data_IF_641823873037
#
_entry.id   IF_641823873037
#
_cell.length_a   1.000
_cell.length_b   1.000
_cell.length_c   1.000
_cell.angle_alpha   90.00
_cell.angle_beta   90.00
_cell.angle_gamma   90.00
#
_symmetry.space_group_name_H-M   'P 1'
#
loop_
_entity.id
_entity.type
_entity.pdbx_description
1 polymer ?
#
# COMPACT_ATOMS: atom_id res chain seq x y z
N UNK A 1 -10.52 11.80 6.83
CA UNK A 1 -9.42 10.72 6.71
C UNK A 1 -9.91 9.33 5.94
N UNK A 2 -9.07 9.13 4.77
CA UNK A 2 -9.27 8.02 4.22
C UNK A 2 -8.49 6.39 4.76
N UNK A 3 -8.46 5.70 3.75
CA UNK A 3 -7.80 4.54 4.42
C UNK A 3 -7.62 3.49 3.37
N UNK A 4 -6.32 2.92 3.40
CA UNK A 4 -5.54 2.56 2.02
C UNK A 4 -5.46 1.03 2.21
N UNK A 5 -5.63 -0.35 1.33
CA UNK A 5 -4.63 -1.16 1.62
C UNK A 5 -3.74 -1.22 0.33
N UNK A 6 -2.02 -0.99 0.48
CA UNK A 6 -1.23 -1.21 -0.29
C UNK A 6 -0.59 -2.23 -0.09
N UNK A 7 -0.38 -3.24 -1.15
CA UNK A 7 0.44 -4.27 -1.82
C UNK A 7 2.11 -4.28 -1.92
N UNK A 8 2.81 -5.33 -1.20
CA UNK A 8 4.29 -5.20 -0.91
C UNK A 8 5.18 -6.42 -0.53
N UNK A 9 5.79 -6.90 -2.25
CA UNK A 9 6.16 -8.33 -1.85
C UNK A 9 6.75 -8.39 -0.74
N UNK A 10 6.99 -9.32 0.12
CA UNK A 10 7.96 -9.06 1.21
C UNK A 10 9.55 -9.68 1.19
N UNK A 11 9.68 -10.11 -0.08
CA UNK A 11 11.29 -10.95 -0.43
C UNK A 11 11.98 -9.17 -0.93
N UNK A 12 10.98 -8.27 -1.27
CA UNK A 12 11.35 -7.07 -2.11
C UNK A 12 11.55 -5.81 -0.71
N UNK A 13 10.52 -5.79 -0.22
CA UNK A 13 10.09 -4.76 0.95
C UNK A 13 8.72 -5.40 1.96
N UNK A 14 9.41 -5.72 3.25
CA UNK A 14 7.96 -6.58 4.31
C UNK A 14 8.41 -5.57 5.29
N UNK A 15 6.98 -5.53 6.00
CA UNK A 15 6.48 -4.85 7.20
C UNK A 15 7.85 -4.69 7.74
N UNK A 16 8.53 -5.84 8.30
CA UNK A 16 9.96 -5.50 9.37
C UNK A 16 10.39 -4.74 8.81
N UNK A 17 11.13 -4.47 7.49
CA UNK A 17 11.62 -3.60 6.59
C UNK A 17 11.35 -3.02 6.83
N UNK A 18 10.34 -1.95 6.67
CA UNK A 18 9.69 -0.35 7.04
C UNK A 18 9.78 -0.31 8.39
N UNK A 19 9.73 -1.52 9.61
CA UNK A 19 9.97 -0.66 10.55
C UNK A 19 11.36 -0.61 11.31
N UNK A 20 12.05 -1.54 10.14
CA UNK A 20 13.66 -1.05 10.43
C UNK A 20 14.18 0.22 9.31
N UNK A 21 13.68 0.74 8.64
CA UNK A 21 14.21 1.60 7.54
C UNK A 21 14.27 3.33 8.55
N UNK A 22 15.10 3.72 7.86
CA UNK A 22 15.29 5.41 8.54
C UNK A 22 13.74 6.28 9.07
N UNK A 23 13.85 6.50 9.86
CA UNK A 23 12.91 6.84 10.16
C UNK A 23 11.31 6.05 10.09
N UNK A 24 11.02 4.93 10.04
CA UNK A 24 10.52 4.13 9.85
C UNK A 24 9.48 4.21 8.57
N UNK A 25 10.11 5.04 7.85
CA UNK A 25 9.67 5.61 6.47
C UNK A 25 10.03 5.26 5.43
N UNK A 26 9.40 5.01 4.15
CA UNK A 26 10.02 4.41 2.83
C UNK A 26 8.96 5.48 1.60
N UNK A 27 9.96 5.56 0.50
CA UNK A 27 8.99 6.05 -0.15
C UNK A 27 8.17 4.89 -1.03
N UNK A 28 7.02 4.87 -1.52
CA UNK A 28 6.11 4.01 -1.85
C UNK A 28 6.40 4.12 -3.65
N UNK A 29 7.58 3.92 -4.34
CA UNK A 29 7.82 4.03 -5.50
C UNK A 29 7.16 2.51 -6.19
N UNK A 30 7.63 2.69 -7.87
CA UNK A 30 7.96 1.41 -8.75
C UNK A 30 6.24 1.23 -8.74
N UNK A 31 5.05 2.06 -8.87
CA UNK A 31 3.87 1.94 -8.85
C UNK A 31 3.81 2.01 -10.55
N UNK A 32 3.32 0.87 -11.30
CA UNK A 32 3.48 1.34 -12.82
C UNK A 32 1.48 1.47 -13.21
N UNK A 33 0.55 1.50 -12.19
CA UNK A 33 -0.84 1.46 -12.39
C UNK A 33 -1.27 2.97 -12.39
N UNK A 34 -1.79 3.24 -13.42
CA UNK A 34 -2.61 4.54 -13.47
C UNK A 34 -3.49 4.66 -12.56
N UNK A 35 -4.06 3.70 -12.05
CA UNK A 35 -5.76 3.71 -11.16
C UNK A 35 -4.57 4.24 -9.73
N UNK A 36 -3.62 3.39 -9.64
CA UNK A 36 -3.06 3.10 -8.37
C UNK A 36 -2.50 4.92 -8.28
N UNK A 37 -1.37 5.38 -9.09
CA UNK A 37 -0.76 6.57 -8.98
C UNK A 37 -2.18 7.20 -8.73
N UNK A 38 -3.05 7.64 -9.40
CA UNK A 38 -4.37 8.39 -9.21
C UNK A 38 -4.82 8.94 -7.91
N UNK A 39 -5.23 7.24 -6.90
CA UNK A 39 -5.06 6.75 -5.84
C UNK A 39 -3.95 8.04 -4.88
N UNK A 40 -2.83 7.61 -5.26
CA UNK A 40 -1.58 8.39 -4.29
C UNK A 40 -1.31 9.65 -4.94
N UNK A 41 -1.84 10.00 -6.19
CA UNK A 41 -1.57 11.84 -6.84
C UNK A 41 -2.88 12.85 -5.99
N UNK A 42 -3.61 11.90 -6.04
CA UNK A 42 -5.17 12.76 -6.28
C UNK A 42 -5.75 12.75 -4.80
N UNK A 43 -5.66 11.32 -4.20
CA UNK A 43 -6.65 11.25 -3.27
C UNK A 43 -6.17 11.16 -1.81
N UNK A 44 -4.77 10.44 -1.81
CA UNK A 44 -3.97 10.30 -0.29
C UNK A 44 -3.63 11.47 0.29
N UNK A 45 -4.39 11.38 1.54
CA UNK A 45 -3.17 12.71 2.09
C UNK A 45 -2.49 12.34 3.51
N UNK A 46 -2.12 13.03 4.24
CA UNK A 46 -0.85 12.69 5.20
C UNK A 46 -1.62 12.22 6.46
N UNK A 47 -1.48 11.35 7.09
CA UNK A 47 -2.20 10.74 7.77
C UNK A 47 -3.53 9.92 7.52
N UNK A 48 -3.73 9.37 6.35
CA UNK A 48 -4.13 8.67 6.01
C UNK A 48 -4.39 7.28 6.74
N UNK A 49 -4.88 6.19 6.99
CA UNK A 49 -4.43 4.62 7.08
C UNK A 49 -4.18 3.50 6.17
N UNK A 50 -3.34 2.89 6.43
CA UNK A 50 -2.39 1.97 5.41
C UNK A 50 -2.57 0.36 6.12
N UNK A 51 -3.23 -0.39 5.98
CA UNK A 51 -3.04 -1.86 5.52
C UNK A 51 -1.59 -2.27 4.83
N UNK A 52 -1.25 -2.49 5.37
CA UNK A 52 0.54 -2.84 4.66
C UNK A 52 0.30 -4.19 4.60
N UNK A 53 0.13 -4.73 3.00
CA UNK A 53 -0.39 -6.36 2.75
C UNK A 53 0.78 -6.91 1.87
N UNK A 54 1.37 -8.16 2.59
CA UNK A 54 1.92 -8.38 1.97
C UNK A 54 1.41 -9.41 0.73
N UNK A 55 1.90 -9.40 -0.95
CA UNK A 55 1.22 -10.01 -1.86
C UNK A 55 2.45 -10.99 -2.54
N UNK A 56 1.99 -11.58 -3.47
CA UNK A 56 3.09 -12.67 -4.28
C UNK A 56 4.06 -13.66 -3.28
N UNK A 57 3.79 -14.12 -2.61
CA UNK A 57 4.48 -14.66 -1.27
C UNK A 57 3.17 -16.15 -0.82
N UNK A 58 4.05 -16.96 -0.30
CA UNK A 58 3.36 -18.41 0.07
C UNK A 58 2.24 -17.68 1.23
N UNK A 59 2.21 -17.08 1.47
CA UNK A 59 0.45 -16.67 2.22
C UNK A 59 0.62 -14.94 2.48
N UNK A 60 -0.52 -14.80 1.46
CA UNK A 60 -0.53 -13.67 1.15
C UNK A 60 -1.83 -12.64 2.82
N UNK A 61 -1.60 -11.79 2.62
CA UNK A 61 -2.29 -10.81 3.99
C UNK A 61 -1.42 -9.66 4.40
N UNK A 62 -2.63 -9.31 5.34
CA UNK A 62 -2.51 -7.87 6.16
C UNK A 62 -1.04 -8.49 6.95
N UNK A 63 0.02 -7.32 7.17
CA UNK A 63 1.03 -8.02 7.76
C UNK A 63 1.09 -6.86 8.94
N UNK A 64 0.36 -5.50 8.81
CA UNK A 64 0.85 -4.54 9.38
C UNK A 64 -0.22 -3.01 9.54
N UNK A 65 -0.21 -2.39 10.20
CA UNK A 65 -0.36 -0.97 9.77
C UNK A 65 0.55 0.14 10.09
N UNK A 66 0.71 1.14 9.18
CA UNK A 66 1.15 2.07 8.60
C UNK A 66 0.27 2.90 8.11
N UNK A 67 0.93 4.61 7.82
CA UNK A 67 0.26 5.45 7.70
C UNK A 67 0.82 6.31 6.21
N UNK A 68 0.60 7.11 5.74
CA UNK A 68 0.32 8.18 4.85
C UNK A 68 1.16 9.32 5.02
N UNK A 69 2.93 8.96 4.81
CA UNK A 69 3.70 9.98 5.73
C UNK A 69 3.82 11.77 4.94
N UNK A 70 3.58 11.76 3.69
CA UNK A 70 4.28 12.97 2.82
C UNK A 70 2.81 13.26 1.26
N UNK A 71 2.60 14.46 1.28
CA UNK A 71 2.15 14.23 -0.13
C UNK A 71 2.74 13.48 -1.80
N UNK A 72 2.10 13.55 -2.38
CA UNK A 72 2.19 12.44 -3.42
C UNK A 72 3.70 13.97 -4.14
N UNK A 73 4.64 12.89 -4.63
CA UNK A 73 6.15 13.49 -5.78
C UNK A 73 6.39 12.64 -6.62
N UNK A 74 7.18 13.50 -7.42
CA UNK A 74 7.55 11.85 -8.67
C UNK A 74 8.14 11.61 -7.86
N UNK A 75 7.67 10.17 -8.93
CA UNK A 75 8.91 8.56 -8.29
C UNK A 75 9.86 8.79 -9.14
N UNK A 76 11.01 9.00 -8.17
CA UNK A 76 12.48 9.12 -9.07
C UNK A 76 13.08 7.51 -9.75
N UNK A 77 12.64 6.81 -9.38
CA UNK A 77 12.85 5.56 -9.99
C UNK A 77 12.08 5.08 -11.57
N UNK A 78 11.33 6.57 -12.55
CA UNK A 78 10.68 6.58 -13.03
C UNK A 78 12.04 7.22 -14.25
N UNK A 79 13.09 8.13 -13.72
CA UNK A 79 14.24 8.55 -14.31
C UNK A 79 15.65 7.56 -14.27
N UNK A 80 15.48 6.74 -14.01
CA UNK A 80 16.69 6.05 -13.41
C UNK A 80 16.70 4.76 -14.73
N UNK A 81 17.62 5.10 -15.54
CA UNK A 81 17.81 3.60 -16.38
C UNK A 81 18.22 2.37 -15.56
N UNK A 82 18.67 2.57 -14.25
CA UNK A 82 19.27 1.40 -14.08
C UNK A 82 17.97 0.38 -13.17
N UNK A 83 17.10 1.11 -13.08
CA UNK A 83 15.90 0.69 -12.64
C UNK A 83 15.11 -0.02 -12.99
N UNK A 84 14.14 -1.15 -12.42
CA UNK A 84 13.17 -2.00 -13.06
C UNK A 84 11.91 -1.19 -13.56
N UNK A 85 11.94 -0.28 -12.61
CA UNK A 85 11.08 0.78 -13.03
C UNK A 85 10.81 2.21 -13.72
N UNK A 86 12.16 2.14 -14.72
CA UNK A 86 12.18 3.15 -15.83
C UNK A 86 11.35 3.09 -16.62
N UNK A 87 11.03 4.48 -16.85
CA UNK A 87 10.21 5.14 -17.89
C UNK A 87 10.24 5.74 -18.61
N UNK A 88 11.26 5.66 -20.08
CA UNK A 88 11.80 6.53 -21.03
C UNK A 88 10.65 7.25 -21.69
N UNK A 89 9.35 7.21 -21.36
CA UNK A 89 8.15 8.21 -22.06
C UNK A 89 8.13 9.12 -20.73
N UNK A 90 8.36 9.23 -19.55
CA UNK A 90 7.89 10.01 -18.77
C UNK A 90 9.07 11.01 -18.37
N UNK A 91 8.51 12.02 -18.76
CA UNK A 91 9.39 13.46 -18.37
C UNK A 91 9.42 14.11 -17.58
N UNK A 92 10.65 15.06 -17.02
CA UNK A 92 11.17 15.80 -15.73
C UNK A 92 9.91 16.87 -15.32
N UNK A 93 9.51 17.69 -16.32
CA UNK A 93 8.76 18.49 -16.49
C UNK A 93 6.84 17.88 -16.46
N UNK A 94 6.89 16.77 -16.99
CA UNK A 94 5.24 16.59 -16.24
C UNK A 94 5.56 14.77 -16.53
N UNK A 95 5.87 14.48 -14.86
CA UNK A 95 5.79 13.39 -14.91
C UNK A 95 4.74 12.08 -14.48
N UNK A 96 5.04 11.05 -15.26
CA UNK A 96 3.72 9.86 -15.24
C UNK A 96 3.64 9.33 -13.60
N UNK A 97 4.34 8.99 -13.41
CA UNK A 97 4.81 8.11 -12.24
C UNK A 97 5.05 8.99 -11.26
N UNK A 98 4.22 9.43 -9.86
CA UNK A 98 4.26 9.64 -8.29
C UNK A 98 4.57 8.29 -7.00
N UNK A 99 4.74 8.58 -6.40
CA UNK A 99 4.79 8.12 -4.83
C UNK A 99 4.67 8.94 -4.02
N UNK A 100 3.88 8.61 -2.80
CA UNK A 100 3.80 9.07 -1.44
C UNK A 100 4.96 8.02 -0.50
N UNK A 101 5.65 8.97 0.69
CA UNK A 101 6.07 7.95 2.02
C UNK A 101 4.93 7.25 2.53
N UNK A 102 5.45 6.20 3.15
CA UNK A 102 4.69 5.61 3.78
C UNK A 102 5.55 5.16 5.16
N UNK A 103 4.81 5.51 6.47
CA UNK A 103 5.06 5.33 7.56
C UNK A 103 4.68 4.09 8.60
N UNK A 104 5.32 3.44 9.02
CA UNK A 104 5.55 2.47 9.99
C UNK A 104 4.70 2.94 11.24
N UNK A 105 3.16 2.31 11.63
CA UNK A 105 2.45 2.05 13.19
C UNK A 105 2.24 1.27 13.93
N UNK A 106 2.69 -0.22 13.19
CA UNK A 106 2.58 -1.33 14.18
C UNK A 106 2.75 -2.41 13.29
N UNK A 107 3.59 -3.68 13.44
CA UNK A 107 3.29 -4.56 13.17
C UNK A 107 2.13 -5.51 13.58
N UNK A 108 1.50 -6.09 13.20
CA UNK A 108 0.52 -7.68 13.63
C UNK A 108 0.80 -8.66 13.38
N UNK A 109 -0.36 -9.31 14.05
CA UNK A 109 -0.09 -10.83 12.87
C UNK A 109 -0.26 -10.98 11.90
N UNK A 110 -0.38 -11.97 10.85
CA UNK A 110 -0.45 -12.19 9.63
C UNK A 110 -2.43 -11.97 9.91
N UNK A 111 -3.11 -11.48 9.02
CA UNK A 111 -4.39 -12.16 8.59
C UNK A 111 -4.09 -12.18 7.06
N UNK A 112 -4.33 -13.80 7.06
CA UNK A 112 -4.37 -14.40 5.59
C UNK A 112 -5.68 -13.67 4.74
N UNK A 113 -5.00 -13.91 3.36
CA UNK A 113 -6.49 -13.37 2.72
C UNK A 113 -8.02 -14.19 2.78
N UNK A 114 -7.22 -15.50 3.22
CA UNK A 114 -8.38 -16.65 2.82
C UNK A 114 -9.09 -16.14 4.42
N UNK A 115 -8.30 -15.74 5.33
CA UNK A 115 -9.24 -15.16 6.66
C UNK A 115 -10.17 -14.35 6.34
N UNK A 116 -9.31 -13.01 5.26
CA UNK A 116 -9.93 -11.56 5.15
C UNK A 116 -11.61 -12.38 4.33
N UNK A 117 -11.49 -13.32 3.38
CA UNK A 117 -12.84 -13.82 2.72
C UNK A 117 -13.35 -14.69 3.60
N UNK A 118 -13.31 -15.08 4.68
CA UNK A 118 -14.17 -16.15 5.30
C UNK A 118 -15.29 -15.11 6.00
N UNK A 119 -14.63 -14.00 6.06
CA UNK A 119 -15.72 -12.53 7.23
C UNK A 119 -16.48 -12.01 5.76
N UNK A 120 -17.91 -12.97 6.32
CA UNK A 120 -18.97 -11.54 5.86
C UNK A 120 -18.87 -10.06 5.56
N UNK A 121 -18.41 -9.42 6.40
CA UNK A 121 -18.42 -7.87 7.30
C UNK A 121 -17.49 -7.25 6.06
N UNK A 122 -16.44 -8.10 5.51
CA UNK A 122 -15.35 -7.50 4.33
C UNK A 122 -15.17 -8.41 2.86
N UNK A 123 -16.89 -8.76 2.91
CA UNK A 123 -17.72 -8.85 1.45
C UNK A 123 -17.51 -7.99 0.47
N UNK A 124 -17.59 -7.01 0.87
CA UNK A 124 -17.99 -6.00 -0.29
C UNK A 124 -15.90 -5.06 -0.31
N UNK A 125 -15.48 -5.69 0.28
CA UNK A 125 -14.11 -5.34 -0.07
C UNK A 125 -13.56 -5.49 -1.39
N UNK A 126 -12.79 -3.55 -1.45
CA UNK A 126 -12.60 -3.90 -3.24
C UNK A 126 -11.42 -4.87 -3.24
N UNK A 127 -10.53 -5.03 -2.29
CA UNK A 127 -8.99 -5.88 -2.54
C UNK A 127 -9.61 -7.24 -2.71
N UNK A 128 -11.22 -7.45 -2.17
CA UNK A 128 -11.27 -8.79 -2.24
C UNK A 128 -12.21 -9.70 -3.91
N UNK A 129 -12.47 -8.06 -4.21
CA UNK A 129 -13.04 -8.53 -5.57
C UNK A 129 -12.60 -9.24 -7.11
N UNK A 130 -13.28 -10.52 -7.32
CA UNK A 130 -12.49 -11.22 -8.18
C UNK A 130 -11.91 -10.22 -9.38
N UNK A 131 -10.67 -11.19 -9.90
CA UNK A 131 -9.97 -10.39 -10.71
C UNK A 131 -9.11 -8.88 -10.74
N UNK A 132 -9.15 -8.72 -8.90
CA UNK A 132 -8.87 -7.14 -8.64
C UNK A 132 -6.88 -7.43 -8.92
N UNK A 133 -6.51 -6.50 -9.80
CA UNK A 133 -4.95 -6.77 -9.57
C UNK A 133 -4.39 -5.40 -9.02
N UNK A 134 -5.15 -4.32 -8.82
CA UNK A 134 -4.29 -3.07 -8.32
C UNK A 134 -3.73 -3.49 -6.81
N UNK A 135 -2.55 -3.01 -6.88
CA UNK A 135 -1.80 -2.83 -6.08
C UNK A 135 -1.74 -1.89 -4.66
N UNK A 136 -3.32 -0.80 -5.02
CA UNK A 136 -3.65 0.19 -4.12
C UNK A 136 -5.02 0.10 -4.02
N UNK A 137 -5.69 -0.21 -3.06
CA UNK A 137 -7.40 -0.58 -3.21
C UNK A 137 -7.65 0.42 -1.77
N UNK A 138 -8.60 1.33 -2.36
CA UNK A 138 -9.35 1.96 -1.16
C UNK A 138 -10.19 0.98 -0.08
N UNK A 139 -10.17 1.87 1.18
CA UNK A 139 -10.54 0.79 2.00
C UNK A 139 -11.72 1.18 2.97
N UNK A 140 -13.02 1.01 3.46
CA UNK A 140 -14.16 2.05 3.74
C UNK A 140 -13.80 1.81 5.21
N UNK A 141 -14.25 2.94 6.09
CA UNK A 141 -13.80 3.05 7.52
C UNK A 141 -14.45 2.08 8.26
N UNK A 142 -15.37 1.08 8.19
CA UNK A 142 -15.92 0.04 8.47
C UNK A 142 -15.19 -0.78 8.30
N UNK A 143 -14.66 -1.70 7.44
CA UNK A 143 -13.84 -2.32 6.65
C UNK A 143 -12.11 -1.66 7.68
N UNK A 144 -11.84 -1.02 7.62
CA UNK A 144 -10.83 -0.65 8.78
C UNK A 144 -11.00 -0.95 9.73
N UNK A 145 -12.06 0.04 10.61
CA UNK A 145 -12.34 -0.63 11.87
C UNK A 145 -12.57 -2.15 12.00
N UNK A 146 -13.13 -2.95 11.18
CA UNK A 146 -13.44 -4.26 11.66
C UNK A 146 -11.79 -5.15 11.63
N UNK A 147 -11.16 -4.76 10.69
CA UNK A 147 -9.99 -5.75 10.57
C UNK A 147 -8.67 -4.90 11.96
N UNK A 148 -8.89 -3.84 12.01
CA UNK A 148 -7.96 -3.53 13.37
C UNK A 148 -8.59 -4.32 14.64
N UNK A 149 -10.08 -4.15 14.34
CA UNK A 149 -10.64 -4.94 16.37
C UNK A 149 -10.06 -6.19 16.04
N UNK A 150 -9.77 -7.16 14.69
CA UNK A 150 -9.64 -8.56 14.41
C UNK A 150 -8.07 -8.37 14.95
N UNK A 151 -7.29 -7.57 14.37
CA UNK A 151 -5.88 -7.74 14.86
C UNK A 151 -5.63 -6.88 16.30
N UNK A 152 -6.57 -6.80 16.70
CA UNK A 152 -5.84 -6.00 18.61
C UNK A 152 -5.05 -5.14 18.23
N UNK A 153 -5.92 -4.24 17.50
CA UNK A 153 -4.85 -2.79 17.05
C UNK A 153 -5.78 -1.37 17.59
N UNK A 154 -7.08 -1.36 18.25
CA UNK A 154 -7.82 -0.64 18.71
C UNK A 154 -8.22 -0.80 20.09
#
# INVERSE_FOLDING_TARGET
MNYWLMKSEPDEFSIEDLEKAPKQTTPWFGVRNYVARNFMRDSMRVGDGVLFYHSSCEVPGIAGIAKVASKAYPDASQFDRKSDYYDAKSRRDDPRWMNVDVKFVKKTRLMPLDEMRAHHELAGMRTLRPGNRLSITPVTEGEWNFILDKLGCR
#
